data_IF_820726252400
#
_entry.id   IF_820726252400
#
_cell.length_a   1.000
_cell.length_b   1.000
_cell.length_c   1.000
_cell.angle_alpha   90.00
_cell.angle_beta   90.00
_cell.angle_gamma   90.00
#
_symmetry.space_group_name_H-M   'P 1'
#
loop_
_entity.id
_entity.type
_entity.pdbx_description
1 polymer ?
#
# COMPACT_ATOMS: atom_id res chain seq x y z
N UNK A 1 -6.45 22.29 20.45
CA UNK A 1 -6.16 22.45 19.47
C UNK A 1 -7.23 21.42 18.83
N UNK A 2 -8.46 21.62 18.19
CA UNK A 2 -9.07 20.99 17.09
C UNK A 2 -8.93 21.21 16.30
N UNK A 3 -8.98 19.98 14.98
CA UNK A 3 -8.50 19.47 13.76
C UNK A 3 -9.17 19.76 12.91
N UNK A 4 -9.09 20.99 12.37
CA UNK A 4 -10.24 21.02 11.45
C UNK A 4 -8.99 20.17 9.91
N UNK A 5 -10.17 18.63 9.36
CA UNK A 5 -9.19 18.46 8.34
C UNK A 5 -10.78 18.66 7.31
N UNK A 6 -10.50 19.17 6.28
CA UNK A 6 -11.76 19.66 4.87
C UNK A 6 -12.05 17.63 4.55
N UNK A 7 -11.02 16.71 4.76
CA UNK A 7 -11.45 15.80 4.44
C UNK A 7 -10.33 14.49 4.95
N UNK A 8 -10.39 13.47 5.54
CA UNK A 8 -9.76 12.06 5.47
C UNK A 8 -8.12 12.40 4.98
N UNK A 9 -8.90 12.74 3.60
CA UNK A 9 -7.29 12.47 2.44
C UNK A 9 -6.17 13.87 2.22
N UNK A 10 -7.05 14.99 3.26
CA UNK A 10 -6.00 15.99 3.53
C UNK A 10 -4.98 16.00 4.79
N UNK A 11 -5.07 14.97 5.02
CA UNK A 11 -4.38 13.99 6.10
C UNK A 11 -3.35 13.47 6.17
N UNK A 12 -3.06 12.83 4.47
CA UNK A 12 -1.91 12.32 3.55
C UNK A 12 -0.72 13.29 3.65
N UNK A 13 -0.75 14.60 3.54
CA UNK A 13 -0.19 16.01 2.68
C UNK A 13 1.46 16.14 4.05
N UNK A 14 2.30 16.40 3.56
CA UNK A 14 3.15 16.59 3.75
C UNK A 14 3.39 17.32 5.01
N UNK A 15 4.06 17.40 6.36
CA UNK A 15 3.84 18.13 7.30
C UNK A 15 2.94 17.64 8.22
N UNK A 16 1.96 17.05 7.77
CA UNK A 16 0.66 16.88 9.15
C UNK A 16 1.08 15.43 9.98
N UNK A 17 1.70 14.75 9.43
CA UNK A 17 2.54 13.74 10.77
C UNK A 17 2.80 14.16 11.61
N UNK A 18 3.47 15.05 11.77
CA UNK A 18 4.11 15.72 13.30
C UNK A 18 2.62 16.24 13.73
N UNK A 19 1.88 16.93 13.34
CA UNK A 19 0.47 17.45 14.00
C UNK A 19 -0.58 15.96 14.76
N UNK A 20 -0.46 14.63 13.55
CA UNK A 20 -1.10 13.72 14.14
C UNK A 20 -0.38 12.77 15.43
N UNK A 21 1.50 13.40 15.59
CA UNK A 21 1.68 12.43 16.84
C UNK A 21 1.66 13.29 17.74
N UNK A 22 1.77 14.65 17.65
CA UNK A 22 1.10 15.29 18.74
C UNK A 22 -0.02 15.14 18.92
N UNK A 23 -1.16 14.92 18.57
CA UNK A 23 -2.17 14.45 18.90
C UNK A 23 -2.22 13.41 19.71
N UNK A 24 -1.87 12.39 19.46
CA UNK A 24 -2.10 11.29 19.80
C UNK A 24 -0.51 11.49 21.22
N UNK A 25 0.20 12.51 20.85
CA UNK A 25 0.96 12.80 22.16
C UNK A 25 2.70 11.63 22.04
N UNK A 26 2.68 11.30 20.74
CA UNK A 26 3.75 10.49 20.41
C UNK A 26 4.85 10.88 20.09
N UNK A 27 6.44 10.44 20.84
CA UNK A 27 7.29 10.52 20.70
C UNK A 27 8.42 10.89 19.36
N UNK A 28 9.53 11.38 19.12
CA UNK A 28 10.08 11.14 18.13
C UNK A 28 10.51 9.79 17.75
N UNK A 29 11.05 8.80 18.77
CA UNK A 29 11.05 7.77 18.86
C UNK A 29 9.86 6.63 17.99
N UNK A 30 8.69 7.19 18.13
CA UNK A 30 7.75 6.95 17.39
C UNK A 30 7.58 7.12 15.75
N UNK A 31 8.12 8.45 15.53
CA UNK A 31 8.33 8.69 14.17
C UNK A 31 9.44 7.75 13.36
N UNK A 32 10.39 7.92 14.25
CA UNK A 32 11.73 7.13 13.50
C UNK A 32 11.15 5.42 13.03
N UNK A 33 10.66 4.68 14.11
CA UNK A 33 9.98 3.40 14.14
C UNK A 33 9.06 3.61 12.95
N UNK A 34 8.13 4.53 12.50
CA UNK A 34 7.06 4.36 11.55
C UNK A 34 7.74 4.81 10.02
N UNK A 35 8.47 5.77 10.39
CA UNK A 35 9.72 5.71 8.77
C UNK A 35 10.48 4.42 8.23
N UNK A 36 10.68 3.61 9.30
CA UNK A 36 11.65 2.70 9.00
C UNK A 36 9.97 1.50 8.17
N UNK A 37 9.02 1.23 8.55
CA UNK A 37 7.92 0.79 8.78
C UNK A 37 7.72 1.09 7.01
N UNK A 38 7.49 2.39 6.78
CA UNK A 38 7.54 2.83 5.67
C UNK A 38 8.48 3.01 4.66
N UNK A 39 9.46 3.07 4.88
CA UNK A 39 10.63 2.46 3.99
C UNK A 39 10.80 0.85 3.55
N UNK A 40 10.09 -0.33 4.36
CA UNK A 40 10.40 -1.29 4.50
C UNK A 40 8.99 -1.86 3.59
N UNK A 41 7.91 -0.88 3.97
CA UNK A 41 6.45 -1.16 3.08
C UNK A 41 6.67 -0.53 1.70
N UNK A 42 7.48 0.22 1.43
CA UNK A 42 7.72 0.72 0.35
C UNK A 42 8.56 -0.11 -0.75
N UNK A 43 9.12 -0.84 0.02
CA UNK A 43 10.41 -1.88 -1.02
C UNK A 43 9.60 -2.86 -1.20
N UNK A 44 9.17 -3.86 -0.29
CA UNK A 44 7.93 -4.63 -0.30
C UNK A 44 7.05 -4.57 -1.70
N UNK A 45 6.11 -3.73 -1.26
CA UNK A 45 5.53 -3.06 -2.64
C UNK A 45 6.16 -3.07 -3.88
N UNK A 46 7.49 -2.83 -4.29
CA UNK A 46 8.54 -2.06 -5.56
C UNK A 46 8.91 -4.08 -5.64
N UNK A 47 8.89 -4.74 -4.79
CA UNK A 47 9.25 -6.39 -4.93
C UNK A 47 7.88 -6.90 -5.85
N UNK A 48 6.56 -6.69 -5.10
CA UNK A 48 5.51 -7.11 -5.15
C UNK A 48 5.26 -6.84 -6.75
N UNK A 49 5.86 -5.60 -7.27
CA UNK A 49 5.14 -4.95 -8.48
C UNK A 49 6.13 -5.96 -9.31
N UNK A 50 7.21 -5.65 -9.14
CA UNK A 50 8.39 -6.88 -10.11
C UNK A 50 8.03 -7.88 -10.23
N UNK A 51 7.82 -8.15 -9.03
CA UNK A 51 7.35 -10.24 -9.27
C UNK A 51 6.07 -10.30 -10.12
N UNK A 52 4.90 -9.02 -9.92
CA UNK A 52 3.59 -9.34 -10.89
C UNK A 52 4.18 -9.08 -12.16
N UNK A 53 4.42 -7.96 -12.79
CA UNK A 53 5.43 -7.72 -13.88
C UNK A 53 6.26 -8.90 -14.82
N UNK A 54 6.87 -10.18 -13.45
CA UNK A 54 7.25 -11.64 -14.08
C UNK A 54 6.19 -12.21 -14.61
N UNK A 55 5.44 -12.66 -13.36
CA UNK A 55 4.82 -14.18 -13.32
C UNK A 55 3.14 -13.47 -14.22
N UNK A 56 2.84 -12.11 -14.06
CA UNK A 56 1.75 -12.25 -14.62
C UNK A 56 0.66 -11.75 -12.89
N UNK A 57 1.09 -12.33 -11.75
CA UNK A 57 -0.11 -12.30 -10.68
C UNK A 57 -0.18 -11.53 -10.05
N UNK A 58 -1.73 -10.81 -10.13
CA UNK A 58 -1.31 -9.59 -9.21
C UNK A 58 -1.87 -9.88 -7.63
N UNK A 59 -2.63 -11.10 -7.51
CA UNK A 59 -3.47 -11.30 -6.51
C UNK A 59 -2.18 -10.79 -4.96
N UNK A 60 -1.34 -10.88 -5.26
CA UNK A 60 -0.62 -10.30 -3.66
C UNK A 60 -0.74 -8.82 -4.03
N UNK A 61 -1.39 -8.18 -4.66
CA UNK A 61 -1.50 -6.91 -4.79
C UNK A 61 -2.55 -6.23 -4.13
N UNK A 62 -3.35 -7.25 -3.85
CA UNK A 62 -4.78 -7.04 -3.66
C UNK A 62 -4.61 -5.87 -2.07
N UNK A 63 -5.44 -5.05 -2.28
CA UNK A 63 -5.63 -3.92 -0.74
C UNK A 63 -5.84 -4.91 0.39
N UNK A 64 -6.38 -5.48 0.26
CA UNK A 64 -6.77 -6.84 1.55
C UNK A 64 -5.71 -7.19 2.36
N UNK A 65 -4.81 -7.87 1.26
CA UNK A 65 -3.82 -8.86 1.35
C UNK A 65 -2.31 -7.65 1.77
N UNK A 66 -2.22 -6.37 1.37
CA UNK A 66 -1.34 -5.28 1.46
C UNK A 66 -1.29 -4.72 2.76
N UNK A 67 -2.56 -4.59 3.59
CA UNK A 67 -3.38 -4.27 4.62
C UNK A 67 -2.82 -4.85 5.83
N UNK A 68 -3.12 -6.11 5.33
CA UNK A 68 -2.88 -7.69 6.29
C UNK A 68 -1.48 -7.44 6.20
N UNK A 69 -0.34 -7.16 5.56
CA UNK A 69 0.79 -7.42 5.39
C UNK A 69 1.33 -6.28 6.47
N UNK A 70 0.89 -4.82 5.96
CA UNK A 70 1.42 -3.70 6.45
C UNK A 70 1.19 -3.52 8.14
N UNK A 71 0.15 -3.94 8.54
CA UNK A 71 -0.23 -4.57 9.92
C UNK A 71 0.55 -5.28 10.60
N UNK A 72 0.77 -6.64 9.76
CA UNK A 72 2.02 -7.43 10.60
C UNK A 72 3.36 -6.80 10.70
N UNK A 73 3.32 -5.59 9.86
CA UNK A 73 4.54 -5.17 9.93
C UNK A 73 4.80 -4.43 10.78
N UNK A 74 3.51 -3.82 11.06
CA UNK A 74 3.85 -2.20 12.32
C UNK A 74 3.73 -3.68 13.32
N UNK A 75 3.57 -4.72 13.53
CA UNK A 75 3.77 -5.02 14.71
C UNK A 75 5.38 -5.72 15.47
N UNK A 76 5.70 -5.40 14.28
CA UNK A 76 7.32 -5.93 13.88
C UNK A 76 8.57 -4.64 14.44
N UNK A 77 7.96 -3.55 13.42
CA UNK A 77 8.49 -2.52 13.38
C UNK A 77 8.21 -1.15 14.67
N UNK A 78 7.03 -1.26 14.94
CA UNK A 78 6.47 -0.58 15.80
C UNK A 78 6.20 -1.09 17.34
N UNK A 79 5.46 -1.85 17.52
CA UNK A 79 5.36 -2.87 18.52
C UNK A 79 4.40 -1.80 19.19
N UNK A 80 3.23 -1.42 19.15
CA UNK A 80 2.73 -0.47 19.71
C UNK A 80 1.87 -1.11 21.38
N UNK A 81 2.41 -0.69 22.06
CA UNK A 81 2.12 -0.92 23.91
C UNK A 81 1.04 -0.58 24.52
N UNK A 82 0.37 0.97 23.55
CA UNK A 82 -0.81 1.35 24.23
C UNK A 82 -1.84 1.51 23.12
N UNK A 83 -3.28 1.86 23.40
CA UNK A 83 -4.52 1.75 23.09
C UNK A 83 -4.43 2.76 22.17
N UNK A 84 -3.72 3.63 22.23
CA UNK A 84 -3.46 5.63 21.80
C UNK A 84 -2.57 5.07 20.65
N UNK A 85 -1.49 4.26 20.89
CA UNK A 85 -0.13 3.81 20.07
C UNK A 85 -1.18 2.93 18.85
N UNK A 86 -2.00 2.22 19.34
CA UNK A 86 -2.71 1.30 18.38
C UNK A 86 -3.63 1.98 17.20
N UNK A 87 -4.50 3.01 17.80
CA UNK A 87 -4.80 3.82 16.93
C UNK A 87 -4.37 5.14 16.17
N UNK A 88 -3.06 5.22 16.83
CA UNK A 88 -2.07 6.28 15.68
C UNK A 88 -1.94 4.94 14.39
N UNK A 89 -1.16 3.78 14.57
CA UNK A 89 -0.71 3.05 13.59
C UNK A 89 -1.54 2.77 13.10
N UNK A 90 -2.54 2.22 13.44
CA UNK A 90 -3.84 2.22 12.41
C UNK A 90 -4.01 3.20 11.38
N UNK A 91 -4.38 4.35 11.94
CA UNK A 91 -4.63 5.48 11.15
C UNK A 91 -3.50 5.63 10.42
N UNK A 92 -1.86 5.73 10.43
CA UNK A 92 -0.69 5.62 9.80
C UNK A 92 -0.92 4.74 8.71
N UNK A 93 -1.23 3.48 9.15
CA UNK A 93 -1.20 2.88 8.55
C UNK A 93 -1.93 2.40 6.89
N UNK A 94 -3.23 2.83 7.71
CA UNK A 94 -4.15 2.92 6.13
C UNK A 94 -4.13 4.04 5.34
N UNK A 95 -3.17 5.25 5.71
CA UNK A 95 -2.80 6.46 5.13
C UNK A 95 -1.79 6.03 4.30
N UNK A 96 -0.86 4.93 4.99
CA UNK A 96 0.26 4.71 3.82
C UNK A 96 -0.29 3.72 2.80
N UNK A 97 -1.21 3.02 2.99
CA UNK A 97 -1.45 2.46 1.94
C UNK A 97 -2.65 2.45 0.86
N UNK A 98 -3.34 4.13 1.37
CA UNK A 98 -4.13 4.88 0.62
C UNK A 98 -3.24 5.92 -0.70
N UNK A 99 -2.13 5.76 0.09
CA UNK A 99 -1.10 6.61 -0.67
C UNK A 99 -0.69 5.68 -2.47
N UNK A 100 -0.10 4.54 -1.82
CA UNK A 100 0.45 3.30 -2.59
C UNK A 100 -0.75 3.10 -3.48
N UNK A 101 -2.33 2.77 -3.45
CA UNK A 101 -3.34 2.92 -4.54
C UNK A 101 -2.91 3.62 -5.56
N UNK A 102 -2.39 4.79 -5.77
CA UNK A 102 -2.49 5.55 -6.74
C UNK A 102 -1.21 5.02 -7.64
N UNK A 103 -0.35 4.21 -7.05
CA UNK A 103 0.78 3.67 -7.93
C UNK A 103 -0.16 2.02 -8.27
N UNK A 104 -0.37 1.22 -7.53
CA UNK A 104 -0.29 0.13 -7.97
C UNK A 104 -2.09 -0.27 -8.62
N UNK A 105 -2.44 0.83 -8.72
CA UNK A 105 -4.17 0.49 -9.23
C UNK A 105 -3.43 0.59 -11.18
N UNK A 106 -2.48 1.48 -11.76
CA UNK A 106 -2.33 1.61 -13.16
C UNK A 106 -1.97 0.28 -13.19
N UNK A 107 -0.70 0.45 -12.84
CA UNK A 107 0.41 -1.24 -12.52
C UNK A 107 -0.36 -1.93 -13.07
N UNK A 108 -1.61 -2.89 -12.20
CA UNK A 108 -2.52 -3.89 -12.28
C UNK A 108 -3.07 -3.66 -13.46
N UNK A 109 -3.53 -2.65 -13.97
CA UNK A 109 -4.42 -2.50 -15.57
C UNK A 109 -3.40 -2.72 -16.78
N UNK A 110 -2.06 -2.75 -16.15
CA UNK A 110 -1.28 -2.29 -17.20
C UNK A 110 -0.89 -4.09 -17.52
N UNK A 111 -0.98 -5.17 -16.43
CA UNK A 111 -0.68 -6.21 -16.77
C UNK A 111 -1.82 -7.16 -16.90
N UNK A 112 -3.23 -6.69 -16.26
CA UNK A 112 -4.45 -7.17 -17.14
C UNK A 112 -4.53 -6.86 -18.93
N UNK A 113 -4.25 -5.88 -19.25
CA UNK A 113 -4.31 -5.42 -20.74
C UNK A 113 -3.18 -6.44 -21.32
N UNK A 114 -2.32 -6.47 -20.84
CA UNK A 114 -0.85 -7.79 -21.53
C UNK A 114 -1.57 -8.97 -21.74
N UNK A 115 -2.06 -9.56 -20.34
CA UNK A 115 -2.83 -11.01 -19.69
C UNK A 115 -3.79 -10.65 -21.64
N UNK A 116 -4.80 -10.18 -21.74
CA UNK A 116 -5.87 -10.27 -22.52
C UNK A 116 -5.44 -9.77 -23.69
N UNK A 117 -4.74 -9.31 -24.58
CA UNK A 117 -3.73 -9.31 -25.33
C UNK A 117 -2.96 -10.28 -26.06
N UNK A 118 -2.47 -10.81 -25.04
CA UNK A 118 -1.81 -12.64 -25.26
C UNK A 118 -3.10 -13.34 -26.07
N UNK A 119 -4.23 -13.24 -25.05
CA UNK A 119 -5.57 -14.23 -25.30
C UNK A 119 -6.12 -13.59 -26.59
N UNK A 120 -5.99 -12.50 -27.24
CA UNK A 120 -6.39 -11.73 -28.19
C UNK A 120 -5.73 -12.63 -29.58
N UNK A 121 -4.50 -12.76 -29.31
CA UNK A 121 -3.94 -13.90 -30.76
C UNK A 121 -4.17 -14.82 -30.75
N UNK A 122 -5.68 -14.90 -30.61
CA UNK A 122 -6.58 -16.55 -30.93
C UNK A 122 -6.39 -16.20 -32.66
N UNK A 123 -6.05 -17.16 -33.67
CA UNK A 123 -5.23 -17.19 -34.95
C UNK A 123 -7.59 -17.33 -35.49
N UNK A 124 -7.25 -15.77 -36.09
CA UNK A 124 -8.37 -16.12 -37.28
C UNK A 124 -8.00 -16.27 -38.95
N UNK A 125 -8.28 -17.90 -38.70
CA UNK A 125 -7.50 -18.06 -40.28
C UNK A 125 -6.90 -19.88 -39.75
N UNK A 126 -8.37 -20.84 -40.43
CA UNK A 126 -7.38 -22.26 -40.95
C UNK A 126 -8.11 -23.19 -40.22
N UNK A 127 -8.84 -23.89 -40.28
CA UNK A 127 -9.02 -25.43 -39.85
C UNK A 127 -8.02 -25.82 -41.22
N UNK A 128 -7.23 -26.92 -40.29
CA UNK A 128 -6.22 -27.98 -41.15
C UNK A 128 -6.61 -29.07 -40.43
N UNK A 129 -7.77 -29.93 -41.00
CA UNK A 129 -7.94 -31.33 -40.87
C UNK A 129 -7.30 -31.83 -42.16
N UNK A 130 -6.37 -32.67 -42.04
CA UNK A 130 -6.32 -33.88 -43.20
C UNK A 130 -4.66 -34.84 -42.66
#
# INVERSE_FOLDING_TARGET
MQLDFDNMASLLEPGKQEIILDHFRLGPEFKDRFNQLSDAFSLHVTRLLQQAHVSGDTEPLHESLLLKTLFGMADQYIKPESAREVACVAYMVSSLLAGTHAIISPYVAIIHLRASASQTTTFYGGTATA
#
